data_IF_696542876969
#
_entry.id   IF_696542876969
#
_cell.length_a   1.000
_cell.length_b   1.000
_cell.length_c   1.000
_cell.angle_alpha   90.00
_cell.angle_beta   90.00
_cell.angle_gamma   90.00
#
_symmetry.space_group_name_H-M   'P 1'
#
loop_
_entity.id
_entity.type
_entity.pdbx_description
1 polymer ?
#
# COMPACT_ATOMS: atom_id res chain seq x y z
N UNK A 1 10.23 2.62 -19.04
CA UNK A 1 8.63 3.26 -18.68
C UNK A 1 8.76 3.90 -17.03
N UNK A 2 8.90 5.03 -17.13
CA UNK A 2 8.59 5.76 -15.24
C UNK A 2 6.89 5.14 -15.23
N UNK A 3 6.79 5.69 -13.78
CA UNK A 3 5.41 5.59 -13.71
C UNK A 3 4.24 6.55 -14.17
N UNK A 4 4.95 7.98 -14.56
CA UNK A 4 4.68 9.17 -14.89
C UNK A 4 3.80 8.51 -16.34
N UNK A 5 5.06 8.28 -17.23
CA UNK A 5 5.08 7.73 -18.25
C UNK A 5 3.66 6.82 -18.78
N UNK A 6 3.80 6.06 -17.93
CA UNK A 6 2.74 4.96 -17.96
C UNK A 6 1.41 5.59 -17.55
N UNK A 7 1.23 6.81 -17.19
CA UNK A 7 -0.10 7.73 -17.03
C UNK A 7 0.00 8.32 -17.78
N UNK A 8 0.72 9.36 -18.49
CA UNK A 8 0.60 9.89 -19.92
C UNK A 8 0.13 8.65 -20.83
N UNK A 9 0.45 7.76 -21.18
CA UNK A 9 0.35 7.05 -22.36
C UNK A 9 -1.33 6.34 -22.41
N UNK A 10 -1.93 6.09 -21.16
CA UNK A 10 -3.07 5.46 -20.82
C UNK A 10 -3.95 6.63 -21.00
N UNK A 11 -3.73 8.17 -20.27
CA UNK A 11 -4.48 9.10 -20.82
C UNK A 11 -4.35 9.60 -22.17
N UNK A 12 -3.59 9.32 -22.98
CA UNK A 12 -3.25 9.52 -24.57
C UNK A 12 -4.58 8.10 -25.13
N UNK A 13 -4.24 7.13 -24.31
CA UNK A 13 -4.69 5.86 -25.34
C UNK A 13 -6.53 6.36 -24.83
N UNK A 14 -7.03 6.65 -23.83
CA UNK A 14 -8.60 7.20 -23.30
C UNK A 14 -8.93 8.39 -23.96
N UNK A 15 -8.09 9.17 -24.30
CA UNK A 15 -8.76 10.54 -25.51
C UNK A 15 -8.47 10.42 -26.64
N UNK A 16 -7.36 9.70 -26.79
CA UNK A 16 -7.10 10.07 -28.10
C UNK A 16 -7.47 8.65 -29.19
N UNK A 17 -9.21 8.95 -29.95
CA UNK A 17 -9.33 7.44 -30.78
C UNK A 17 -8.91 7.69 -32.03
N UNK A 18 -8.16 8.38 -32.92
CA UNK A 18 -7.27 8.23 -34.08
C UNK A 18 -5.90 7.95 -33.57
N UNK A 19 -5.07 8.56 -31.96
CA UNK A 19 -3.59 7.94 -32.01
C UNK A 19 -3.62 7.64 -30.84
N UNK A 20 -4.12 6.62 -29.97
CA UNK A 20 -3.96 6.57 -28.83
C UNK A 20 -2.75 5.58 -28.52
N UNK A 21 -1.61 5.91 -28.99
CA UNK A 21 0.09 5.15 -28.66
C UNK A 21 1.01 6.29 -29.08
N UNK A 22 1.78 6.39 -28.90
CA UNK A 22 3.18 7.23 -29.01
C UNK A 22 3.70 6.60 -30.25
N UNK A 23 4.62 7.04 -31.43
CA UNK A 23 5.38 6.57 -32.62
C UNK A 23 6.37 5.83 -31.71
N UNK A 24 6.40 4.29 -32.46
CA UNK A 24 7.29 3.58 -32.40
C UNK A 24 6.93 3.10 -30.35
N UNK A 25 5.62 3.01 -30.38
CA UNK A 25 4.78 2.06 -28.92
C UNK A 25 4.99 0.77 -29.72
N UNK A 26 6.07 -0.01 -29.01
CA UNK A 26 6.43 -1.93 -28.83
C UNK A 26 4.89 -2.36 -28.73
N UNK A 27 4.50 -3.37 -29.60
CA UNK A 27 3.02 -4.05 -28.74
C UNK A 27 3.23 -4.70 -27.74
N UNK A 28 3.88 -4.80 -26.84
CA UNK A 28 4.26 -5.34 -25.42
C UNK A 28 3.80 -4.41 -24.66
N UNK A 29 4.24 -2.71 -25.15
CA UNK A 29 3.97 -1.97 -24.37
C UNK A 29 2.48 -1.41 -24.72
N UNK A 30 1.91 -1.59 -26.06
CA UNK A 30 0.43 -1.13 -26.06
C UNK A 30 -0.91 -2.18 -25.49
N UNK A 31 -0.09 -3.18 -25.35
CA UNK A 31 -0.58 -4.57 -24.37
C UNK A 31 -1.32 -4.10 -23.09
N UNK A 32 0.12 -3.46 -22.24
CA UNK A 32 0.15 -3.12 -21.27
C UNK A 32 -0.48 -1.69 -20.89
N UNK A 33 -0.46 -0.98 -21.83
CA UNK A 33 -1.73 0.15 -21.69
C UNK A 33 -2.89 -0.50 -21.99
N UNK A 34 -3.36 -1.03 -23.09
CA UNK A 34 -4.82 -1.33 -22.89
C UNK A 34 -5.05 -2.55 -21.51
N UNK A 35 -4.64 -3.22 -21.01
CA UNK A 35 -4.63 -3.74 -19.79
C UNK A 35 -5.00 -2.66 -18.77
N UNK A 36 -4.21 -1.67 -18.48
CA UNK A 36 -3.86 -0.78 -17.53
C UNK A 36 -5.19 0.17 -17.90
N UNK A 37 -5.41 0.48 -19.06
CA UNK A 37 -6.79 1.53 -19.08
C UNK A 37 -8.05 1.26 -18.44
N UNK A 38 -8.20 0.00 -18.42
CA UNK A 38 -9.30 -1.15 -18.19
C UNK A 38 -9.99 -0.33 -16.80
N UNK A 39 -8.67 0.01 -16.03
CA UNK A 39 -9.00 0.52 -14.43
C UNK A 39 -8.67 2.01 -14.07
N UNK A 40 -9.17 2.84 -15.63
CA UNK A 40 -9.12 4.33 -15.45
C UNK A 40 -10.28 4.77 -16.46
N UNK A 41 -10.89 6.01 -16.15
CA UNK A 41 -11.47 6.83 -16.96
C UNK A 41 -10.98 8.14 -16.40
N UNK A 42 -11.55 8.91 -17.88
CA UNK A 42 -11.03 10.45 -18.27
C UNK A 42 -12.20 11.29 -17.61
N UNK A 43 -12.47 12.21 -17.29
CA UNK A 43 -13.22 13.20 -16.71
C UNK A 43 -12.53 14.59 -17.28
N UNK A 44 -12.94 15.33 -18.04
CA UNK A 44 -12.41 16.63 -17.82
C UNK A 44 -11.09 17.17 -18.38
N UNK A 45 -10.46 16.17 -19.08
CA UNK A 45 -9.04 15.91 -19.49
C UNK A 45 -7.98 15.34 -17.98
N UNK A 46 -8.85 14.67 -17.13
CA UNK A 46 -8.22 14.43 -16.06
C UNK A 46 -8.53 12.99 -15.66
N UNK A 47 -7.24 12.07 -15.08
CA UNK A 47 -6.87 10.71 -15.16
C UNK A 47 -7.98 10.50 -13.70
N UNK A 48 -9.02 9.38 -13.67
CA UNK A 48 -9.37 9.03 -12.30
C UNK A 48 -8.93 7.20 -12.02
N UNK A 49 -8.69 7.11 -11.07
CA UNK A 49 -8.51 5.32 -11.01
C UNK A 49 -10.13 4.63 -10.50
N UNK A 50 -10.20 3.87 -11.56
CA UNK A 50 -11.75 3.52 -10.55
C UNK A 50 -11.79 2.20 -9.51
N UNK A 51 -11.51 2.29 -8.18
CA UNK A 51 -11.25 1.51 -7.36
C UNK A 51 -13.35 0.73 -7.19
N UNK A 52 -12.72 -0.24 -7.20
CA UNK A 52 -13.93 -1.61 -6.67
C UNK A 52 -14.06 -1.80 -5.29
N UNK A 53 -15.57 -1.01 -4.97
CA UNK A 53 -15.18 -1.39 -3.57
C UNK A 53 -16.29 -2.31 -2.89
N UNK A 54 -15.82 -3.25 -2.53
CA UNK A 54 -16.52 -5.09 -2.39
C UNK A 54 -17.72 -4.83 -1.94
N UNK A 55 -18.48 -3.83 -1.46
CA UNK A 55 -19.46 -3.61 -0.77
C UNK A 55 -20.58 -2.90 -1.06
N UNK A 56 -20.12 -1.72 -2.44
CA UNK A 56 -20.82 -0.94 -3.28
C UNK A 56 -21.09 -1.32 -4.67
N UNK A 57 -22.17 -0.95 -5.68
CA UNK A 57 -22.72 -1.13 -6.90
C UNK A 57 -21.47 -0.08 -7.69
N UNK A 58 -21.13 1.27 -6.69
CA UNK A 58 -20.44 2.22 -7.31
C UNK A 58 -19.02 2.07 -7.35
N UNK A 59 -18.24 2.58 -8.20
CA UNK A 59 -16.61 2.57 -8.25
C UNK A 59 -16.32 3.97 -7.27
N UNK A 60 -15.27 3.50 -6.40
CA UNK A 60 -14.70 5.03 -6.13
C UNK A 60 -13.75 5.99 -7.27
N UNK A 61 -13.72 6.88 -7.18
CA UNK A 61 -13.09 7.63 -8.44
C UNK A 61 -11.97 8.12 -7.60
N UNK A 62 -10.83 8.06 -8.13
CA UNK A 62 -9.71 8.30 -7.27
C UNK A 62 -8.84 9.65 -8.54
N UNK A 63 -8.78 10.44 -7.87
CA UNK A 63 -7.59 11.35 -8.96
C UNK A 63 -6.30 10.74 -9.17
N UNK A 64 -5.94 10.86 -10.18
CA UNK A 64 -4.57 10.19 -10.37
C UNK A 64 -3.59 11.38 -10.52
N UNK A 65 -2.76 11.29 -9.78
CA UNK A 65 -1.57 12.61 -9.29
C UNK A 65 -0.71 11.93 -10.76
N UNK A 66 -0.34 13.22 -11.77
CA UNK A 66 0.80 12.51 -12.73
C UNK A 66 2.09 13.34 -11.83
N UNK A 67 2.36 14.54 -11.53
CA UNK A 67 3.43 15.27 -10.76
C UNK A 67 3.76 15.00 -9.49
N UNK A 68 4.74 14.40 -9.88
CA UNK A 68 5.90 13.96 -8.49
C UNK A 68 6.01 15.70 -7.57
N UNK A 69 5.91 17.00 -7.48
CA UNK A 69 5.86 17.73 -6.88
C UNK A 69 4.40 18.16 -6.39
N UNK A 70 3.10 17.75 -7.16
CA UNK A 70 1.76 17.88 -6.47
C UNK A 70 2.14 16.45 -5.34
N UNK A 71 2.24 15.47 -5.69
CA UNK A 71 2.38 14.30 -4.54
C UNK A 71 3.20 14.64 -3.55
N UNK A 72 3.62 15.31 -3.67
CA UNK A 72 4.61 15.98 -2.21
C UNK A 72 3.77 17.04 -1.65
N UNK A 73 3.50 17.52 -2.10
CA UNK A 73 2.50 18.74 -1.73
C UNK A 73 0.70 18.08 -0.96
N UNK A 74 0.31 17.19 -1.91
CA UNK A 74 -0.51 16.19 -0.87
C UNK A 74 -0.46 15.71 0.53
N UNK A 75 1.11 15.08 0.28
CA UNK A 75 1.68 13.95 1.06
C UNK A 75 1.63 15.21 2.52
N UNK A 76 2.35 16.43 2.18
CA UNK A 76 2.49 17.01 3.16
C UNK A 76 1.08 18.32 4.06
N UNK A 77 0.54 18.28 3.22
CA UNK A 77 -1.01 18.81 3.53
C UNK A 77 -1.57 17.36 4.41
N UNK A 78 -1.49 16.52 3.99
CA UNK A 78 -2.35 14.91 4.89
C UNK A 78 -1.19 14.76 5.64
N UNK A 79 -0.16 14.78 6.17
CA UNK A 79 0.81 14.87 7.21
C UNK A 79 0.28 16.10 8.12
N UNK A 80 0.28 17.11 7.46
CA UNK A 80 -0.10 18.77 8.78
C UNK A 80 -1.26 18.87 8.70
N UNK A 81 -1.81 17.75 9.80
CA UNK A 81 -3.60 18.02 10.13
C UNK A 81 -4.02 19.12 10.30
N UNK A 82 -5.55 19.33 10.90
CA UNK A 82 -5.89 20.63 11.27
C UNK A 82 -4.97 21.28 12.49
N UNK A 83 -4.70 22.49 12.78
CA UNK A 83 -4.16 22.99 13.76
C UNK A 83 -2.51 22.15 14.03
N UNK A 84 -1.49 21.71 12.90
CA UNK A 84 -0.42 21.77 12.66
C UNK A 84 -0.38 20.39 13.56
N UNK A 85 -1.39 19.31 13.74
CA UNK A 85 -0.88 18.39 14.18
C UNK A 85 -0.56 17.05 13.18
N UNK A 86 0.60 16.73 13.69
CA UNK A 86 1.23 15.11 12.53
C UNK A 86 0.31 14.09 12.50
N UNK A 87 0.32 14.14 11.34
CA UNK A 87 -0.97 12.54 11.33
C UNK A 87 0.09 11.41 11.20
N UNK A 88 0.06 10.33 11.80
CA UNK A 88 1.03 9.36 11.46
C UNK A 88 0.78 8.38 9.95
N UNK A 89 1.74 7.64 9.97
CA UNK A 89 2.01 7.01 8.51
C UNK A 89 0.39 6.65 8.13
N UNK A 90 -0.25 6.07 8.83
CA UNK A 90 -1.70 5.22 8.83
C UNK A 90 -2.80 6.50 8.39
N UNK A 91 -2.51 7.14 9.32
CA UNK A 91 -3.86 8.45 8.87
C UNK A 91 -3.27 9.22 7.65
N UNK A 92 -1.82 9.61 7.60
CA UNK A 92 -1.84 10.36 6.31
C UNK A 92 -1.88 9.58 4.68
N UNK A 93 -1.54 8.02 4.85
CA UNK A 93 -2.11 7.44 3.31
C UNK A 93 -3.19 6.94 3.74
N UNK A 94 -4.14 6.73 4.71
CA UNK A 94 -5.51 6.28 4.66
C UNK A 94 -6.26 7.75 4.08
N UNK A 95 -6.28 8.98 4.41
CA UNK A 95 -6.68 10.16 4.11
C UNK A 95 -6.37 10.78 2.56
N UNK A 96 -5.32 10.70 2.23
CA UNK A 96 -4.96 10.50 0.75
C UNK A 96 -5.12 9.23 0.05
N UNK A 97 -5.74 8.20 0.41
CA UNK A 97 -6.22 6.92 -0.40
C UNK A 97 -7.64 7.16 -0.24
N UNK A 98 -8.12 7.90 -0.26
CA UNK A 98 -9.93 8.20 0.04
C UNK A 98 -9.87 9.54 -1.23
N UNK A 99 -9.14 9.79 -1.95
CA UNK A 99 -9.46 11.11 -2.67
C UNK A 99 -8.58 10.84 -3.98
N UNK A 100 -7.17 10.50 -3.74
CA UNK A 100 -6.16 10.75 -4.52
C UNK A 100 -5.28 9.09 -5.30
N UNK A 101 -4.89 9.13 -6.62
CA UNK A 101 -4.46 7.75 -6.61
C UNK A 101 -2.53 7.88 -7.40
N UNK A 102 -1.73 7.15 -7.16
CA UNK A 102 -0.68 6.78 -8.18
C UNK A 102 0.50 5.71 -7.33
N UNK A 103 1.17 5.45 -8.10
CA UNK A 103 1.62 4.04 -7.71
C UNK A 103 2.70 4.45 -6.90
N UNK A 104 2.60 3.81 -5.39
CA UNK A 104 3.93 3.95 -4.41
C UNK A 104 3.35 4.81 -3.53
N UNK A 105 2.23 5.23 -3.47
CA UNK A 105 2.00 6.32 -2.37
C UNK A 105 2.18 6.29 -1.10
N UNK A 106 2.23 4.45 -0.45
CA UNK A 106 2.74 4.13 1.15
C UNK A 106 3.86 4.38 1.21
N UNK A 107 4.90 4.21 0.01
CA UNK A 107 6.11 4.47 0.37
C UNK A 107 6.66 5.95 0.27
N UNK A 108 5.84 6.18 -0.78
CA UNK A 108 6.57 8.20 -0.42
C UNK A 108 5.80 8.75 0.68
N UNK A 109 4.75 8.71 0.98
CA UNK A 109 4.34 8.78 2.59
C UNK A 109 5.22 8.39 3.79
N UNK A 110 5.66 7.08 3.68
CA UNK A 110 6.84 6.63 4.56
C UNK A 110 7.75 7.71 4.69
N UNK A 111 8.42 7.74 3.30
CA UNK A 111 10.05 7.98 2.77
C UNK A 111 9.62 10.31 3.22
N UNK A 112 8.54 10.44 3.02
CA UNK A 112 8.23 11.51 3.83
C UNK A 112 8.31 11.91 5.19
N UNK A 113 7.38 10.94 6.14
CA UNK A 113 7.13 11.16 7.30
C UNK A 113 8.77 10.99 7.77
N UNK A 114 9.52 10.14 7.66
CA UNK A 114 10.72 9.79 7.76
C UNK A 114 11.94 10.90 8.01
N UNK A 115 11.61 11.74 6.92
CA UNK A 115 12.52 13.20 6.75
C UNK A 115 12.30 14.41 7.71
N UNK A 116 10.58 14.29 8.52
CA UNK A 116 9.97 14.92 9.30
C UNK A 116 10.94 15.05 10.46
N UNK A 117 11.41 16.45 10.69
CA UNK A 117 12.05 16.84 11.87
C UNK A 117 11.34 16.91 12.77
N UNK A 118 10.39 17.20 13.13
CA UNK A 118 9.50 17.28 14.43
C UNK A 118 8.91 15.61 14.83
N UNK A 119 9.17 14.64 13.84
CA UNK A 119 8.48 13.65 14.21
C UNK A 119 9.13 12.86 14.78
N UNK A 120 10.48 12.91 14.15
CA UNK A 120 11.72 12.25 14.03
C UNK A 120 12.50 12.88 15.62
N UNK A 121 12.30 13.91 16.02
CA UNK A 121 12.72 14.56 17.67
C UNK A 121 11.74 13.72 18.55
N UNK A 122 10.38 13.16 18.50
CA UNK A 122 9.58 12.85 18.87
C UNK A 122 9.58 11.42 19.61
N UNK A 123 10.17 10.50 18.32
CA UNK A 123 10.80 9.31 18.06
C UNK A 123 12.27 8.79 18.77
N UNK A 124 12.91 9.76 18.67
CA UNK A 124 14.41 10.14 19.36
C UNK A 124 13.62 10.41 21.01
N UNK A 125 12.80 11.51 21.39
CA UNK A 125 13.03 11.63 22.77
C UNK A 125 12.45 10.35 23.75
N UNK A 126 11.38 9.47 22.77
CA UNK A 126 10.69 7.95 23.34
C UNK A 126 11.37 6.28 23.52
N UNK A 127 13.11 7.16 23.01
CA UNK A 127 13.80 5.79 22.86
C UNK A 127 14.45 5.77 24.33
N UNK A 128 14.19 4.75 24.72
CA UNK A 128 14.50 4.41 26.42
C UNK A 128 16.07 4.60 26.42
N UNK A 129 16.67 5.70 27.20
CA UNK A 129 17.91 6.27 27.77
C UNK A 129 18.68 4.75 27.98
N UNK A 130 19.00 3.71 27.00
CA UNK A 130 19.99 2.81 27.50
C UNK A 130 21.32 3.42 28.10
N UNK A 131 21.27 4.51 28.18
CA UNK A 131 22.53 5.31 29.11
C UNK A 131 22.05 5.38 30.61
N UNK A 132 21.04 4.40 30.73
CA UNK A 132 20.77 4.76 32.42
C UNK A 132 21.27 3.87 33.19
N UNK A 133 22.02 3.41 32.38
CA UNK A 133 23.33 2.48 33.72
C UNK A 133 24.78 3.12 33.33
N UNK A 134 25.21 4.34 32.45
CA UNK A 134 26.07 4.62 32.04
C UNK A 134 26.37 6.02 32.85
N UNK A 135 25.02 6.53 32.96
CA UNK A 135 24.67 7.77 34.14
C UNK A 135 25.00 7.12 35.83
N UNK A 136 24.52 6.01 36.02
CA UNK A 136 24.12 5.64 37.51
C UNK A 136 26.27 4.78 37.67
N UNK A 137 27.00 4.79 36.78
CA UNK A 137 28.63 4.33 37.10
C UNK A 137 28.77 5.65 36.92
N UNK A 138 28.99 6.58 36.73
CA UNK A 138 29.68 8.08 36.71
C UNK A 138 29.14 8.66 38.29
N UNK A 139 27.84 8.35 38.70
CA UNK A 139 27.32 8.36 39.82
C UNK A 139 27.97 8.11 41.14
N UNK A 140 28.51 6.92 41.27
CA UNK A 140 29.82 5.68 41.89
C UNK A 140 28.90 5.56 43.53
N UNK A 141 27.76 4.88 42.70
CA UNK A 141 26.74 4.04 43.99
C UNK A 141 27.25 2.87 43.70
N UNK A 142 27.81 2.24 44.20
CA UNK A 142 28.01 0.80 44.65
C UNK A 142 27.09 -0.02 45.08
N UNK A 143 26.35 -0.71 44.69
CA UNK A 143 25.71 -1.72 45.30
C UNK A 143 26.46 -2.97 46.07
N UNK A 144 26.90 -2.94 47.17
CA UNK A 144 27.19 -3.75 47.83
C UNK A 144 26.41 -4.90 47.95
N UNK A 145 26.60 -6.15 46.81
CA UNK A 145 25.72 -7.44 47.51
C UNK A 145 27.10 -8.09 48.30
N UNK A 146 26.62 -8.29 49.33
CA UNK A 146 27.40 -9.19 50.35
C UNK A 146 27.44 -10.39 49.91
N UNK A 147 28.68 -10.94 49.65
CA UNK A 147 29.28 -12.32 49.85
C UNK A 147 29.17 -13.25 50.76
N UNK A 148 28.19 -14.22 50.91
CA UNK A 148 28.43 -15.29 52.30
C UNK A 148 28.48 -16.55 51.01
N UNK A 149 29.51 -17.39 51.65
CA UNK A 149 30.16 -18.68 51.68
C UNK A 149 29.43 -19.78 51.37
N UNK A 150 29.58 -20.86 50.51
CA UNK A 150 30.04 -21.91 50.92
C UNK A 150 30.72 -22.97 49.78
N UNK A 151 31.59 -23.19 50.05
CA UNK A 151 32.91 -24.49 49.97
C UNK A 151 32.16 -25.70 48.57
N UNK A 152 33.41 -25.79 48.26
CA UNK A 152 33.64 -26.96 47.08
C UNK A 152 33.71 -28.86 48.09
N UNK A 153 33.50 -29.80 47.00
CA UNK A 153 34.01 -30.89 47.09
C UNK A 153 33.40 -31.57 46.19
N UNK A 154 34.74 -32.34 44.91
CA UNK A 154 35.07 -33.10 44.35
C UNK A 154 33.51 -34.36 44.00
N UNK A 155 33.69 -34.74 42.78
CA UNK A 155 34.05 -35.85 42.20
C UNK A 155 34.38 -35.62 40.54
N UNK A 156 35.00 -36.33 39.90
CA UNK A 156 35.44 -36.59 38.71
C UNK A 156 35.08 -38.32 37.84
N UNK A 157 34.56 -37.77 36.92
CA UNK A 157 34.42 -39.09 36.00
C UNK A 157 34.11 -38.74 34.49
N UNK A 158 34.47 -38.58 33.36
CA UNK A 158 34.53 -39.37 31.98
C UNK A 158 33.77 -39.50 31.36
N UNK A 159 33.91 -39.55 30.37
CA UNK A 159 33.36 -39.70 28.92
C UNK A 159 32.27 -39.47 28.00
N UNK A 160 32.35 -39.08 26.90
CA UNK A 160 31.68 -39.34 25.66
C UNK A 160 30.33 -38.27 25.20
N UNK A 161 30.60 -38.24 24.50
CA UNK A 161 29.85 -36.89 22.68
C UNK A 161 28.71 -38.11 22.56
N UNK A 162 27.62 -38.03 21.88
CA UNK A 162 26.79 -37.43 21.88
C UNK A 162 25.81 -37.97 21.54
N UNK A 163 24.30 -37.59 22.06
CA UNK A 163 23.45 -36.92 21.18
C UNK A 163 21.91 -36.19 21.08
N UNK A 164 21.63 -35.49 19.59
CA UNK A 164 19.93 -35.28 19.51
C UNK A 164 19.46 -34.29 20.80
N UNK A 165 19.07 -33.30 20.43
CA UNK A 165 18.39 -32.18 21.12
C UNK A 165 16.66 -32.66 20.80
N UNK A 166 15.75 -32.94 21.71
CA UNK A 166 14.47 -33.12 21.74
C UNK A 166 13.75 -32.77 22.81
N UNK A 167 12.96 -31.45 22.76
CA UNK A 167 11.49 -31.38 23.16
C UNK A 167 11.86 -30.89 24.46
N UNK A 168 10.64 -29.88 24.91
CA UNK A 168 9.62 -29.19 24.39
C UNK A 168 9.18 -28.11 25.86
N UNK A 169 7.81 -26.88 25.93
CA UNK A 169 7.94 -25.72 25.09
C UNK A 169 7.49 -24.99 26.21
N UNK A 170 7.04 -23.34 26.17
CA UNK A 170 6.13 -22.91 26.92
C UNK A 170 5.70 -21.42 26.41
N UNK A 171 4.40 -21.85 25.55
CA UNK A 171 3.31 -20.73 25.77
C UNK A 171 3.57 -19.25 25.07
N UNK A 172 3.20 -19.04 23.54
CA UNK A 172 2.59 -17.89 22.61
C UNK A 172 1.62 -18.16 22.82
N UNK A 173 0.84 -16.41 23.21
CA UNK A 173 -0.41 -16.25 23.21
C UNK A 173 -0.89 -16.41 21.51
N UNK A 174 -2.12 -16.21 21.13
CA UNK A 174 -2.88 -16.00 20.21
C UNK A 174 -3.00 -15.05 19.27
N UNK A 175 -2.17 -14.73 18.22
CA UNK A 175 -2.49 -13.19 17.24
C UNK A 175 -3.12 -13.81 16.05
N UNK A 176 -4.23 -13.28 16.07
CA UNK A 176 -5.18 -13.55 15.06
C UNK A 176 -4.65 -13.38 13.53
N UNK A 177 -4.34 -14.37 12.66
CA UNK A 177 -4.18 -13.99 11.59
C UNK A 177 -5.37 -14.08 10.91
N UNK A 178 -5.75 -12.88 10.25
CA UNK A 178 -6.94 -12.94 9.17
C UNK A 178 -6.06 -13.37 7.76
N UNK A 179 -6.98 -14.55 7.61
CA UNK A 179 -6.19 -15.47 6.62
C UNK A 179 -6.95 -15.08 5.16
N UNK A 180 -6.31 -14.85 4.00
CA UNK A 180 -6.39 -14.33 2.63
C UNK A 180 -7.15 -16.00 2.07
N UNK A 181 -8.44 -16.22 2.04
CA UNK A 181 -9.00 -17.18 1.69
C UNK A 181 -8.99 -16.56 -0.39
N UNK A 182 -8.25 -16.99 -0.92
CA UNK A 182 -8.18 -17.55 -2.35
C UNK A 182 -9.43 -18.66 -2.74
N UNK A 183 -10.75 -17.85 -2.58
CA UNK A 183 -11.50 -18.91 -3.06
C UNK A 183 -10.84 -19.16 -4.97
N UNK A 184 -10.57 -20.43 -5.26
CA UNK A 184 -10.47 -20.78 -6.58
C UNK A 184 -11.61 -21.07 -7.24
N UNK A 185 -12.37 -19.66 -7.99
CA UNK A 185 -13.69 -19.63 -8.58
C UNK A 185 -12.87 -20.43 -9.57
N UNK A 186 -13.81 -21.55 -10.33
CA UNK A 186 -14.16 -22.03 -11.58
C UNK A 186 -13.95 -20.78 -12.68
N UNK A 187 -13.15 -20.86 -13.05
CA UNK A 187 -13.28 -19.90 -14.74
C UNK A 187 -14.44 -20.76 -15.69
N UNK A 188 -14.92 -19.10 -15.23
CA UNK A 188 -16.39 -19.45 -16.00
C UNK A 188 -17.33 -18.48 -16.68
N UNK A 189 -16.89 -17.27 -15.76
CA UNK A 189 -18.25 -15.84 -16.13
C UNK A 189 -17.02 -15.25 -16.49
N UNK A 190 -16.36 -15.02 -17.55
CA UNK A 190 -15.60 -13.98 -18.16
C UNK A 190 -16.47 -13.69 -19.23
N UNK A 191 -16.92 -15.01 -20.24
CA UNK A 191 -17.36 -14.85 -21.35
C UNK A 191 -18.71 -14.47 -21.16
N UNK A 192 -19.75 -14.75 -20.07
CA UNK A 192 -21.21 -14.41 -19.90
C UNK A 192 -21.30 -12.67 -20.02
N UNK A 193 -20.60 -12.14 -18.76
CA UNK A 193 -20.17 -10.98 -18.33
C UNK A 193 -20.24 -10.04 -19.46
N UNK A 194 -18.94 -10.38 -20.38
CA UNK A 194 -18.70 -9.51 -21.56
C UNK A 194 -20.13 -9.30 -22.77
N UNK A 195 -20.69 -10.69 -23.26
CA UNK A 195 -21.63 -10.67 -23.74
C UNK A 195 -23.12 -9.81 -23.35
N UNK A 196 -23.24 -9.78 -22.17
CA UNK A 196 -24.25 -8.92 -21.79
C UNK A 196 -24.12 -7.78 -21.58
N UNK A 197 -23.07 -7.06 -21.62
CA UNK A 197 -22.43 -5.58 -21.76
C UNK A 197 -22.55 -5.45 -23.31
N UNK A 198 -22.38 -6.09 -24.28
CA UNK A 198 -22.41 -5.90 -25.50
C UNK A 198 -23.95 -5.90 -25.90
N UNK A 199 -24.94 -6.75 -25.45
CA UNK A 199 -25.95 -7.22 -25.96
C UNK A 199 -26.72 -5.94 -25.37
N UNK A 200 -26.25 -5.16 -23.84
CA UNK A 200 -27.31 -4.48 -23.75
C UNK A 200 -27.21 -3.07 -24.50
N UNK A 201 -25.75 -2.49 -24.88
CA UNK A 201 -25.43 -1.48 -25.86
C UNK A 201 -26.12 -1.85 -27.08
N UNK A 202 -26.23 -3.26 -27.86
CA UNK A 202 -26.77 -3.19 -29.25
C UNK A 202 -28.31 -3.07 -28.94
N UNK A 203 -28.84 -3.31 -27.90
CA UNK A 203 -30.27 -2.88 -27.62
C UNK A 203 -30.64 -1.52 -27.29
N UNK A 204 -29.57 -1.05 -26.76
CA UNK A 204 -29.86 0.61 -26.46
C UNK A 204 -29.72 1.22 -27.67
N UNK A 205 -28.74 1.03 -28.63
CA UNK A 205 -28.22 1.62 -30.47
C UNK A 205 -29.89 1.32 -31.24
N UNK A 206 -30.21 0.29 -30.88
CA UNK A 206 -31.35 -0.43 -32.15
C UNK A 206 -32.65 0.42 -31.26
N UNK A 207 -32.65 0.83 -30.32
CA UNK A 207 -33.45 1.40 -29.57
C UNK A 207 -33.86 2.99 -29.99
N UNK A 208 -32.62 3.57 -29.70
CA UNK A 208 -31.98 5.04 -30.10
C UNK A 208 -32.50 4.86 -31.42
N UNK A 209 -32.36 4.44 -32.31
CA UNK A 209 -31.81 4.20 -34.22
C UNK A 209 -33.59 4.30 -34.27
N UNK A 210 -34.62 3.46 -33.77
CA UNK A 210 -36.01 3.47 -33.85
C UNK A 210 -36.87 4.93 -33.48
N UNK A 211 -36.49 5.02 -31.69
CA UNK A 211 -37.10 6.55 -31.91
C UNK A 211 -36.44 7.64 -32.41
N UNK A 212 -35.33 7.80 -33.27
CA UNK A 212 -35.13 8.96 -34.30
C UNK A 212 -35.95 8.19 -35.34
N UNK A 213 -36.23 7.38 -36.06
CA UNK A 213 -36.61 7.25 -37.23
C UNK A 213 -38.59 7.62 -37.34
N UNK A 214 -38.98 7.82 -36.00
CA UNK A 214 -40.63 7.83 -35.78
C UNK A 214 -40.71 9.36 -35.38
N UNK A 215 -39.09 10.15 -35.66
CA UNK A 215 -39.76 11.74 -35.27
C UNK A 215 -39.33 12.12 -36.31
N UNK A 216 -39.24 11.60 -37.58
CA UNK A 216 -39.17 13.08 -39.47
C UNK A 216 -40.56 11.75 -39.50
#
# INVERSE_FOLDING_TARGET
>A
MSSEESYRAILRYLTNESEPYAPGTEGNVKRKIRKAAACYVVRDGTLYYQRRQRHRKTFAELEVVLQPERRRDLIEAAHLGPGGTHHTRHQTWHDLSKTYWWRGILKQVKDYIKQCSKCQEKLDRSRPISDASEMLEELGLDLESGEESNESEDDLSNFTSPPTTASKPSKKKPVSRHELVFVSGTFHSALTFVAISVLVFAVLITYFSQTIKTAY
#
